data_IF_831158511156
#
_entry.id   IF_831158511156
#
_cell.length_a   1.000
_cell.length_b   1.000
_cell.length_c   1.000
_cell.angle_alpha   90.00
_cell.angle_beta   90.00
_cell.angle_gamma   90.00
#
_symmetry.space_group_name_H-M   'P 1'
#
loop_
_entity.id
_entity.type
_entity.pdbx_description
1 polymer ?
#
# COMPACT_ATOMS: atom_id res chain seq x y z
N UNK A 1 -3.94 1.11 -24.85
CA UNK A 1 -4.11 -0.06 -23.95
C UNK A 1 -5.37 -0.07 -23.13
N UNK A 2 -5.93 -1.44 -23.05
CA UNK A 2 -7.22 -1.98 -21.75
C UNK A 2 -6.60 -1.18 -20.74
N UNK A 3 -7.66 -1.28 -19.73
CA UNK A 3 -7.14 -1.01 -18.57
C UNK A 3 -6.17 -1.77 -17.28
N UNK A 4 -6.92 -2.61 -17.39
CA UNK A 4 -5.44 -3.77 -16.97
C UNK A 4 -4.21 -4.04 -17.47
N UNK A 5 -3.98 -3.49 -18.66
CA UNK A 5 -2.50 -3.68 -19.44
C UNK A 5 -1.72 -2.31 -18.83
N UNK A 6 -2.68 -1.16 -18.53
CA UNK A 6 -2.24 0.26 -18.13
C UNK A 6 -1.79 0.08 -16.58
N UNK A 7 -2.37 -0.75 -15.51
CA UNK A 7 -2.26 -0.99 -14.26
C UNK A 7 -0.86 -1.74 -13.84
N UNK A 8 -1.10 -2.96 -15.19
CA UNK A 8 -0.04 -3.81 -14.85
C UNK A 8 1.53 -2.99 -15.49
N UNK A 9 1.23 -2.51 -16.05
CA UNK A 9 2.58 -1.58 -17.07
C UNK A 9 2.86 0.16 -15.71
N UNK A 10 2.31 -0.07 -15.02
CA UNK A 10 2.46 1.18 -14.24
C UNK A 10 2.14 2.39 -14.61
N UNK A 11 0.88 2.90 -16.24
CA UNK A 11 0.65 4.13 -16.65
C UNK A 11 0.58 4.79 -15.67
N UNK A 12 1.34 5.93 -15.38
CA UNK A 12 1.23 7.12 -14.48
C UNK A 12 -0.07 7.84 -14.04
N UNK A 13 -0.05 8.07 -15.40
CA UNK A 13 -1.63 8.69 -15.77
C UNK A 13 -2.63 8.13 -15.64
N UNK A 14 -2.52 6.50 -15.91
CA UNK A 14 -3.83 5.82 -15.33
C UNK A 14 -3.96 6.06 -14.18
N UNK A 15 -2.72 5.34 -13.21
CA UNK A 15 -2.91 5.60 -11.65
C UNK A 15 -3.61 6.79 -10.85
N UNK A 16 -3.25 7.66 -11.22
CA UNK A 16 -3.30 9.42 -11.11
C UNK A 16 -4.70 9.10 -11.30
N UNK A 17 -5.52 9.24 -12.68
CA UNK A 17 -6.29 10.10 -13.18
C UNK A 17 -7.92 9.05 -12.74
N UNK A 18 -7.38 7.72 -12.67
CA UNK A 18 -8.42 6.46 -12.70
C UNK A 18 -8.38 6.27 -11.95
N UNK A 19 -7.03 5.19 -11.53
CA UNK A 19 -6.82 3.66 -10.21
C UNK A 19 -7.05 4.80 -8.97
N UNK A 20 -6.53 5.94 -8.67
CA UNK A 20 -6.50 6.84 -7.53
C UNK A 20 -6.64 8.19 -7.29
N UNK A 21 -7.94 8.47 -8.59
CA UNK A 21 -8.12 9.63 -8.56
C UNK A 21 -8.57 10.16 -7.25
N UNK A 22 -9.27 9.32 -6.49
CA UNK A 22 -9.79 9.49 -4.87
C UNK A 22 -9.61 8.40 -4.43
N UNK A 23 -9.75 7.88 -2.88
CA UNK A 23 -9.90 6.83 -2.13
C UNK A 23 -10.95 5.69 -2.24
N UNK A 24 -11.86 6.07 -2.93
CA UNK A 24 -13.28 5.01 -3.30
C UNK A 24 -12.63 3.53 -3.70
N UNK A 25 -12.04 3.30 -4.83
CA UNK A 25 -11.10 2.42 -4.51
C UNK A 25 -10.33 1.43 -3.41
N UNK A 26 -9.62 2.39 -3.13
CA UNK A 26 -8.54 1.93 -2.08
C UNK A 26 -9.16 1.67 -0.85
N UNK A 27 -10.79 2.35 -0.45
CA UNK A 27 -11.31 2.37 0.72
C UNK A 27 -11.72 0.80 0.55
N UNK A 28 -12.50 0.41 -0.31
CA UNK A 28 -12.89 -1.31 -0.84
C UNK A 28 -12.19 -2.45 -0.12
N UNK A 29 -10.76 -1.93 -0.92
CA UNK A 29 -9.30 -2.37 -0.62
C UNK A 29 -9.04 -2.77 0.69
N UNK A 30 -9.08 -1.32 1.47
CA UNK A 30 -8.72 -1.69 3.18
C UNK A 30 -9.82 -1.95 3.81
N UNK A 31 -11.04 -1.92 3.37
CA UNK A 31 -12.36 -2.53 3.99
C UNK A 31 -11.95 -3.48 4.86
N UNK A 32 -11.87 -4.47 3.60
CA UNK A 32 -11.56 -5.90 3.57
C UNK A 32 -10.33 -6.11 4.43
N UNK A 33 -9.22 -5.64 4.32
CA UNK A 33 -8.38 -5.93 5.32
C UNK A 33 -8.27 -5.48 6.88
N UNK A 34 -9.67 -4.78 6.98
CA UNK A 34 -9.56 -3.91 8.39
C UNK A 34 -10.91 -4.90 9.12
N UNK A 35 -11.59 -5.08 8.21
CA UNK A 35 -13.05 -6.12 8.43
C UNK A 35 -12.40 -7.75 9.12
N UNK A 36 -11.17 -8.27 8.55
CA UNK A 36 -10.96 -9.82 8.31
C UNK A 36 -9.62 -9.95 8.68
N UNK A 37 -9.19 -9.41 8.88
CA UNK A 37 -7.63 -9.15 9.71
C UNK A 37 -7.66 -10.42 11.16
N UNK A 38 -6.66 -11.33 10.92
CA UNK A 38 -6.88 -12.06 12.52
C UNK A 38 -6.00 -11.50 13.31
N UNK A 39 -4.84 -10.62 12.90
CA UNK A 39 -3.59 -9.88 13.92
C UNK A 39 -4.68 -8.75 14.38
N UNK A 40 -4.29 -9.05 16.11
CA UNK A 40 -4.68 -7.74 16.84
C UNK A 40 -3.99 -7.00 16.82
N UNK A 41 -2.99 -6.01 16.53
CA UNK A 41 -2.72 -4.79 15.99
C UNK A 41 -2.46 -4.66 14.63
N UNK A 42 -3.46 -4.04 14.37
CA UNK A 42 -3.72 -3.36 13.24
C UNK A 42 -2.41 -3.18 12.08
N UNK A 43 -2.29 -3.24 10.71
CA UNK A 43 -1.42 -2.77 10.19
C UNK A 43 -0.61 -1.43 10.41
N UNK A 44 -1.65 -0.56 10.45
CA UNK A 44 -0.78 0.74 10.61
C UNK A 44 -0.19 1.13 11.69
N UNK A 45 -0.86 0.47 12.79
CA UNK A 45 0.27 0.45 14.23
C UNK A 45 1.28 -0.48 14.77
N UNK A 46 1.34 -1.57 13.53
CA UNK A 46 2.41 -2.41 13.34
C UNK A 46 3.61 -1.30 12.85
N UNK A 47 3.55 -0.86 11.62
CA UNK A 47 4.22 0.00 11.17
C UNK A 47 4.97 0.69 11.74
N UNK A 48 3.89 1.26 12.13
CA UNK A 48 4.65 3.13 12.90
C UNK A 48 5.51 2.87 13.66
N UNK A 49 4.99 0.96 15.15
CA UNK A 49 5.80 0.54 16.13
C UNK A 49 7.09 0.49 15.04
N UNK A 50 7.96 0.16 14.03
CA UNK A 50 9.29 -0.23 13.29
C UNK A 50 9.98 1.13 13.37
N UNK A 51 9.75 2.40 13.13
CA UNK A 51 10.33 3.72 13.60
C UNK A 51 10.08 4.15 14.49
N UNK A 52 10.90 5.30 15.08
CA UNK A 52 10.91 6.31 16.02
C UNK A 52 11.31 7.90 14.97
N UNK A 53 9.83 8.27 15.18
CA UNK A 53 10.23 9.53 14.30
C UNK A 53 10.92 10.79 15.55
N UNK A 54 11.73 11.35 15.76
CA UNK A 54 12.34 12.22 16.76
C UNK A 54 11.72 13.22 16.90
N UNK A 55 11.52 13.94 18.16
CA UNK A 55 11.10 15.03 18.61
C UNK A 55 11.30 16.41 18.17
N UNK A 56 10.61 17.34 17.55
CA UNK A 56 10.70 18.16 16.47
C UNK A 56 11.37 17.97 14.84
N UNK A 57 11.83 16.52 15.08
CA UNK A 57 11.49 15.91 13.57
C UNK A 57 11.22 16.07 12.21
N UNK A 58 11.18 15.75 11.11
CA UNK A 58 11.04 15.69 9.80
C UNK A 58 10.61 14.63 9.15
N UNK A 59 9.26 14.03 8.98
CA UNK A 59 8.79 12.80 8.75
C UNK A 59 7.81 12.90 7.07
N UNK A 60 8.76 12.63 6.08
CA UNK A 60 7.41 12.02 4.59
C UNK A 60 7.17 11.23 4.68
N UNK A 61 6.00 10.83 4.42
CA UNK A 61 5.20 10.13 3.33
C UNK A 61 5.10 10.41 2.46
N UNK A 62 5.70 9.57 1.39
CA UNK A 62 5.63 9.14 -0.18
C UNK A 62 4.68 7.94 -0.61
N UNK A 63 3.54 8.24 -1.55
CA UNK A 63 2.50 7.39 -1.81
C UNK A 63 1.21 7.58 0.00
N UNK A 64 0.78 8.47 0.13
CA UNK A 64 0.22 8.45 1.26
C UNK A 64 -1.24 8.21 1.54
N UNK A 65 -1.74 8.04 -0.13
CA UNK A 65 -3.09 7.75 -0.11
C UNK A 65 -4.24 8.46 0.41
N UNK A 66 -5.18 7.66 1.02
CA UNK A 66 -5.97 8.11 1.85
C UNK A 66 -6.10 8.98 3.38
N UNK A 67 -4.17 8.57 3.63
CA UNK A 67 -3.51 8.98 5.40
C UNK A 67 -4.23 7.72 6.57
N UNK A 68 -4.53 6.82 5.93
CA UNK A 68 -4.64 5.87 7.25
C UNK A 68 -3.89 5.28 8.02
N UNK A 69 -2.29 5.25 7.68
CA UNK A 69 -1.24 5.58 8.32
C UNK A 69 -1.27 6.46 9.71
N UNK A 70 -1.56 7.26 9.63
CA UNK A 70 -1.93 8.34 10.87
C UNK A 70 -3.16 8.18 11.18
N UNK A 71 -4.15 7.79 10.95
CA UNK A 71 -5.58 8.08 11.72
C UNK A 71 -5.49 6.91 12.30
N UNK A 72 -5.48 5.46 11.98
CA UNK A 72 -6.08 4.31 12.87
C UNK A 72 -4.62 4.04 13.99
N UNK A 73 -6.01 3.83 15.34
CA UNK A 73 -4.99 3.64 16.57
C UNK A 73 -3.82 4.68 17.00
N UNK A 74 -4.50 5.98 16.35
CA UNK A 74 -3.59 7.24 16.66
C UNK A 74 -4.48 7.68 17.87
N UNK A 75 -3.71 7.85 18.78
CA UNK A 75 -4.59 9.22 20.33
C UNK A 75 -4.29 11.05 20.22
N UNK A 76 -3.68 11.25 19.20
CA UNK A 76 -3.44 12.63 19.44
C UNK A 76 -2.36 12.92 20.40
N UNK A 77 -2.17 12.73 21.24
CA UNK A 77 -1.55 13.55 22.23
C UNK A 77 -0.25 13.88 22.32
N UNK A 78 0.36 13.58 21.38
CA UNK A 78 1.98 13.50 21.25
C UNK A 78 2.38 13.56 20.03
N UNK A 79 2.35 13.97 18.69
CA UNK A 79 2.82 14.13 17.60
C UNK A 79 3.86 15.83 17.56
N UNK A 80 5.22 15.37 18.42
CA UNK A 80 5.58 16.44 18.00
C UNK A 80 6.80 16.09 17.24
N UNK A 81 6.35 16.55 15.78
CA UNK A 81 7.21 16.31 14.50
C UNK A 81 6.33 17.10 13.27
N UNK A 82 7.27 17.54 12.34
CA UNK A 82 6.37 17.79 11.65
C UNK A 82 6.32 16.46 10.10
N UNK A 83 4.74 16.78 9.90
CA UNK A 83 4.71 15.92 8.81
C UNK A 83 4.67 16.23 7.10
N UNK A 84 5.54 15.93 6.14
CA UNK A 84 4.58 15.55 4.70
C UNK A 84 3.97 14.97 4.22
N UNK A 85 3.23 14.83 3.65
CA UNK A 85 1.88 13.93 2.94
C UNK A 85 2.62 14.27 1.37
N UNK A 86 3.03 13.23 0.82
CA UNK A 86 3.07 13.49 -1.03
C UNK A 86 2.54 12.02 -1.30
N UNK A 87 1.83 12.05 -2.52
CA UNK A 87 1.14 10.86 -3.51
C UNK A 87 1.11 11.49 -4.96
N UNK A 88 1.27 10.85 -5.75
CA UNK A 88 0.95 11.11 -7.04
C UNK A 88 -0.12 11.98 -7.54
N UNK A 89 -1.18 11.25 -6.98
CA UNK A 89 -2.36 11.63 -6.98
C UNK A 89 -2.81 12.99 -5.99
N UNK A 90 -3.20 14.24 -6.47
CA UNK A 90 -3.92 15.21 -5.73
C UNK A 90 -5.00 15.42 -5.45
N UNK A 91 -6.04 14.39 -5.93
CA UNK A 91 -7.13 14.01 -5.06
C UNK A 91 -6.73 13.22 -3.63
N UNK A 92 -5.85 12.15 -3.78
CA UNK A 92 -5.57 11.29 -2.33
C UNK A 92 -5.35 12.29 -1.36
N UNK A 93 -4.11 13.36 -1.87
CA UNK A 93 -3.34 14.40 -0.96
C UNK A 93 -4.54 15.00 -0.39
N UNK A 94 -5.54 15.60 -1.10
CA UNK A 94 -6.65 16.81 -0.61
C UNK A 94 -7.68 15.84 0.47
N UNK A 95 -8.13 14.53 0.02
CA UNK A 95 -8.71 13.80 1.13
C UNK A 95 -8.04 13.29 2.32
N UNK A 96 -6.56 12.75 2.33
CA UNK A 96 -5.88 13.16 3.67
C UNK A 96 -5.35 13.76 4.51
N UNK A 97 -5.06 15.02 4.12
CA UNK A 97 -5.29 16.32 4.63
C UNK A 97 -6.41 16.37 6.00
N UNK A 98 -7.29 16.74 5.76
CA UNK A 98 -8.07 17.08 6.64
C UNK A 98 -8.36 15.67 7.70
N UNK A 99 -8.08 14.43 7.40
CA UNK A 99 -8.37 13.28 8.35
C UNK A 99 -6.84 13.23 9.40
N UNK A 100 -5.82 13.52 8.64
CA UNK A 100 -4.83 13.40 9.03
C UNK A 100 -4.36 14.78 9.97
N UNK A 101 -4.76 15.78 9.78
CA UNK A 101 -5.07 17.05 10.41
C UNK A 101 -6.02 16.53 12.19
N UNK A 102 -6.22 15.53 12.54
CA UNK A 102 -7.10 15.35 13.48
C UNK A 102 -6.21 15.01 14.42
N UNK A 103 -5.28 13.87 13.89
CA UNK A 103 -3.96 13.54 15.01
C UNK A 103 -2.96 13.92 14.95
N UNK A 104 -2.44 14.58 13.83
CA UNK A 104 -1.06 15.82 14.00
C UNK A 104 -1.41 16.89 13.50
N UNK A 105 -0.71 17.70 14.00
CA UNK A 105 -1.00 19.50 14.23
C UNK A 105 -0.28 19.73 13.01
N UNK A 106 1.32 19.78 12.42
CA UNK A 106 1.77 19.90 11.66
C UNK A 106 2.00 19.45 10.53
N UNK A 107 1.18 19.08 9.56
CA UNK A 107 1.15 18.68 8.55
C UNK A 107 1.05 19.40 6.97
N UNK A 108 2.04 18.94 6.37
CA UNK A 108 2.03 18.87 4.78
C UNK A 108 1.59 18.83 3.67
N UNK A 109 1.06 18.96 2.65
CA UNK A 109 0.90 18.22 1.75
C UNK A 109 1.27 18.39 0.05
N UNK A 110 1.67 17.56 -1.10
CA UNK A 110 2.09 17.84 -1.57
C UNK A 110 1.75 16.97 -2.83
N UNK A 111 1.30 17.47 -4.13
CA UNK A 111 0.98 16.18 -5.17
C UNK A 111 2.60 16.16 -5.86
N UNK A 112 3.27 15.08 -6.00
CA UNK A 112 4.72 14.74 -6.48
C UNK A 112 4.83 13.47 -7.07
N UNK A 113 5.59 13.34 -7.93
CA UNK A 113 6.24 11.86 -8.32
C UNK A 113 7.21 11.57 -7.39
N UNK A 114 7.13 10.31 -6.86
CA UNK A 114 8.47 9.44 -5.94
C UNK A 114 9.83 9.78 -6.54
N UNK A 115 9.95 9.62 -7.93
CA UNK A 115 10.90 9.85 -8.61
C UNK A 115 11.56 10.97 -8.64
N UNK A 116 10.90 11.83 -8.49
CA UNK A 116 11.54 13.57 -8.56
C UNK A 116 10.93 13.98 -7.30
N UNK A 117 11.30 14.33 -6.34
CA UNK A 117 10.93 14.87 -4.66
C UNK A 117 11.63 16.47 -4.97
N UNK A 118 10.43 17.34 -5.03
CA UNK A 118 11.00 18.47 -4.93
C UNK A 118 11.64 19.21 -3.83
N UNK A 119 12.26 18.51 -2.55
CA UNK A 119 12.37 18.85 -1.30
C UNK A 119 14.27 18.82 -1.82
N UNK A 120 15.02 19.69 -0.73
CA UNK A 120 16.47 19.95 -0.48
C UNK A 120 17.15 18.32 0.18
N UNK A 121 18.42 18.22 -0.36
CA UNK A 121 19.39 17.29 0.10
C UNK A 121 19.02 17.12 1.79
N UNK A 122 18.83 16.21 2.24
CA UNK A 122 18.99 15.77 4.16
C UNK A 122 18.02 16.53 4.31
N UNK A 123 16.50 16.49 4.42
CA UNK A 123 15.74 17.54 4.69
C UNK A 123 15.07 16.85 6.04
N UNK A 124 14.45 15.32 5.85
CA UNK A 124 14.02 14.43 6.43
C UNK A 124 14.81 13.28 7.53
N UNK A 125 14.26 13.21 8.61
CA UNK A 125 14.60 12.52 9.23
C UNK A 125 14.23 10.59 9.28
N UNK A 126 12.71 10.87 8.89
CA UNK A 126 11.98 9.76 8.15
C UNK A 126 10.99 9.41 7.21
N UNK A 127 11.61 8.94 5.96
CA UNK A 127 10.78 8.75 4.89
C UNK A 127 9.97 7.57 5.16
N UNK A 128 8.69 7.25 4.52
CA UNK A 128 7.95 6.45 4.49
C UNK A 128 7.31 6.12 3.25
N UNK A 129 7.36 4.56 2.66
CA UNK A 129 6.51 4.30 1.61
C UNK A 129 5.78 3.19 1.80
N UNK A 130 4.92 3.44 2.31
CA UNK A 130 3.95 2.61 2.42
C UNK A 130 3.06 1.68 1.48
N UNK A 131 3.80 0.44 0.75
CA UNK A 131 2.55 -0.55 -0.35
C UNK A 131 2.26 0.44 -1.56
N UNK A 132 3.52 1.63 -1.81
CA UNK A 132 3.25 1.89 -3.03
C UNK A 132 4.34 1.67 -4.13
N UNK A 133 6.05 1.49 -3.67
CA UNK A 133 7.17 1.25 -4.67
C UNK A 133 6.75 0.54 -5.90
N UNK A 134 5.88 -0.26 -5.76
CA UNK A 134 5.25 -1.24 -6.93
C UNK A 134 4.72 -0.75 -8.04
N UNK A 135 4.34 0.96 -7.70
CA UNK A 135 3.35 1.13 -8.52
C UNK A 135 3.99 2.11 -9.49
N UNK A 136 5.49 2.34 -8.82
CA UNK A 136 6.81 3.11 -9.59
C UNK A 136 7.20 2.40 -10.84
N UNK A 137 7.65 3.45 -11.78
CA UNK A 137 8.02 3.28 -13.25
C UNK A 137 9.55 2.41 -12.91
N UNK A 138 10.15 3.49 -12.64
CA UNK A 138 11.25 2.97 -11.95
C UNK A 138 11.68 3.12 -10.44
N UNK A 139 11.50 1.81 -9.31
CA UNK A 139 11.44 2.15 -7.94
C UNK A 139 12.98 2.18 -7.62
N UNK A 140 14.15 2.04 -8.05
CA UNK A 140 15.42 2.47 -7.84
C UNK A 140 15.52 3.47 -8.09
N UNK A 141 15.21 4.56 -8.83
CA UNK A 141 15.25 5.94 -8.49
C UNK A 141 14.00 6.63 -7.64
N UNK A 142 12.75 6.14 -7.69
CA UNK A 142 12.31 7.17 -6.06
C UNK A 142 13.25 6.70 -4.73
N UNK A 143 14.10 5.29 -4.92
CA UNK A 143 14.58 4.95 -3.59
C UNK A 143 15.87 5.76 -3.69
N UNK A 144 16.55 6.34 -4.68
CA UNK A 144 17.77 7.38 -4.81
C UNK A 144 17.28 8.42 -4.28
N UNK A 145 16.14 9.19 -4.54
CA UNK A 145 15.38 10.13 -4.46
C UNK A 145 15.33 10.12 -2.57
N UNK A 146 14.66 8.86 -2.08
CA UNK A 146 14.30 8.55 -0.72
C UNK A 146 15.27 8.98 0.06
N UNK A 147 16.81 8.64 -0.57
CA UNK A 147 18.09 8.25 0.35
C UNK A 147 18.64 9.64 0.38
N UNK A 148 18.80 10.65 -1.29
CA UNK A 148 18.96 11.88 -1.42
C UNK A 148 18.15 12.69 0.22
N UNK A 149 17.21 12.55 -0.08
CA UNK A 149 16.32 13.78 0.89
C UNK A 149 16.15 12.99 2.50
N UNK A 150 16.64 11.81 2.95
CA UNK A 150 17.14 11.65 3.91
C UNK A 150 18.19 12.28 4.78
N UNK A 151 18.71 12.75 6.22
CA UNK A 151 19.08 13.30 6.73
C UNK A 151 20.55 11.91 6.63
N UNK A 152 21.89 12.25 7.63
CA UNK A 152 22.85 11.04 7.64
C UNK A 152 21.92 10.38 9.03
N UNK A 153 22.07 9.32 9.39
CA UNK A 153 21.28 8.21 10.18
C UNK A 153 19.87 8.38 9.81
N UNK A 154 19.09 8.96 8.99
CA UNK A 154 18.01 8.78 8.85
C UNK A 154 17.58 7.62 8.71
N UNK A 155 15.75 7.12 8.55
CA UNK A 155 15.83 6.11 8.58
C UNK A 155 14.10 5.74 7.10
N UNK A 156 14.30 5.40 6.02
CA UNK A 156 13.23 4.80 5.65
C UNK A 156 12.55 3.56 6.22
N UNK A 157 11.39 3.17 5.60
CA UNK A 157 10.55 2.10 6.13
C UNK A 157 9.74 2.02 4.75
N UNK A 158 9.93 0.64 4.23
CA UNK A 158 9.51 0.76 2.69
C UNK A 158 8.55 -0.79 3.00
N UNK A 159 6.86 -0.33 2.92
CA UNK A 159 6.20 -1.90 2.90
C UNK A 159 6.04 -2.25 1.83
N UNK A 160 6.09 -3.70 1.76
CA UNK A 160 5.95 -4.53 0.06
C UNK A 160 4.71 -5.48 0.72
N UNK A 161 4.87 -6.68 -0.49
CA UNK A 161 4.25 -7.59 -0.25
C UNK A 161 5.09 -9.13 -1.33
N UNK A 162 4.60 -10.12 -0.64
CA UNK A 162 5.29 -11.28 -1.48
C UNK A 162 4.56 -11.71 -2.35
N UNK A 163 5.05 -12.97 -2.91
CA UNK A 163 4.46 -13.88 -4.04
C UNK A 163 3.21 -14.74 -3.46
N UNK A 164 3.06 -14.86 -2.10
CA UNK A 164 1.76 -15.57 -1.71
C UNK A 164 1.02 -14.27 -1.26
N UNK A 165 1.23 -13.33 -1.38
CA UNK A 165 -0.02 -12.07 -1.01
C UNK A 165 -1.18 -12.74 -1.70
N UNK A 166 -2.45 -12.33 -0.79
CA UNK A 166 -4.11 -12.72 -1.40
C UNK A 166 -3.95 -14.05 -2.72
N UNK A 167 -3.15 -14.43 -2.54
CA UNK A 167 -3.10 -15.74 -3.89
C UNK A 167 -4.25 -16.48 -4.08
N UNK A 168 -5.07 -16.33 -3.00
CA UNK A 168 -6.54 -17.18 -2.63
C UNK A 168 -7.23 -16.51 -4.04
N UNK A 169 -7.54 -15.21 -3.60
CA UNK A 169 -8.24 -14.09 -4.53
C UNK A 169 -7.34 -14.09 -6.03
N UNK A 170 -6.27 -13.85 -6.06
CA UNK A 170 -6.30 -13.98 -7.21
C UNK A 170 -6.16 -15.08 -8.22
N UNK A 171 -6.24 -16.15 -7.45
CA UNK A 171 -6.80 -17.76 -7.78
C UNK A 171 -8.17 -17.52 -8.70
N UNK A 172 -9.13 -17.13 -7.53
CA UNK A 172 -10.46 -16.63 -8.02
C UNK A 172 -10.67 -15.98 -9.66
N UNK A 173 -9.86 -14.92 -9.51
CA UNK A 173 -9.94 -14.32 -10.16
C UNK A 173 -9.52 -14.38 -11.50
N UNK A 174 -8.24 -15.15 -11.26
CA UNK A 174 -7.99 -15.96 -12.70
C UNK A 174 -8.74 -17.00 -13.41
N UNK A 175 -9.50 -17.32 -13.00
CA UNK A 175 -10.24 -18.65 -12.77
C UNK A 175 -11.31 -17.79 -13.36
N UNK A 176 -12.04 -16.22 -13.43
CA UNK A 176 -13.05 -16.20 -14.32
C UNK A 176 -12.30 -15.16 -15.58
N UNK A 177 -11.34 -14.36 -15.61
CA UNK A 177 -10.74 -13.47 -16.15
C UNK A 177 -9.54 -13.61 -16.86
N UNK A 178 -9.04 -15.14 -16.54
CA UNK A 178 -7.71 -15.62 -17.29
C UNK A 178 -6.62 -15.21 -16.47
N UNK A 179 -5.64 -15.86 -16.24
CA UNK A 179 -4.34 -16.33 -15.70
C UNK A 179 -3.55 -14.77 -16.22
N UNK A 180 -3.66 -14.48 -17.26
CA UNK A 180 -2.41 -13.79 -18.00
C UNK A 180 -2.66 -11.80 -17.07
N UNK A 181 -3.77 -11.50 -16.35
CA UNK A 181 -4.27 -10.43 -15.93
C UNK A 181 -4.07 -10.27 -14.12
N UNK A 182 -3.19 -11.32 -14.05
CA UNK A 182 -2.67 -11.48 -12.44
C UNK A 182 -1.71 -10.24 -12.43
N UNK A 183 -1.95 -9.26 -11.28
CA UNK A 183 -1.06 -8.30 -10.59
C UNK A 183 -0.03 -8.64 -9.80
N UNK A 184 1.10 -8.78 -10.36
CA UNK A 184 2.48 -9.13 -9.58
C UNK A 184 3.46 -8.28 -9.04
N UNK A 185 2.78 -7.18 -8.17
CA UNK A 185 3.31 -6.44 -7.46
C UNK A 185 5.12 -6.53 -6.87
N UNK A 186 5.14 -8.31 -6.23
CA UNK A 186 6.19 -8.12 -5.81
C UNK A 186 7.22 -8.64 -6.52
N UNK A 187 6.92 -8.81 -8.36
CA UNK A 187 8.53 -8.55 -9.26
C UNK A 187 8.89 -7.68 -9.20
N UNK A 188 8.20 -6.28 -9.23
CA UNK A 188 8.34 -4.89 -9.32
C UNK A 188 9.14 -4.47 -8.14
N UNK A 189 8.49 -4.42 -6.72
CA UNK A 189 9.33 -4.26 -5.80
C UNK A 189 8.83 -5.25 -4.55
N UNK A 190 9.51 -6.19 -4.42
CA UNK A 190 8.69 -7.25 -3.22
C UNK A 190 9.33 -7.44 -1.94
N UNK A 191 9.04 -8.59 -1.25
CA UNK A 191 9.31 -9.37 -0.20
C UNK A 191 10.90 -9.36 -0.67
N UNK A 192 11.22 -10.49 -1.78
CA UNK A 192 12.50 -11.30 -2.31
C UNK A 192 13.01 -10.05 -2.98
N UNK A 193 12.95 -9.25 -3.44
CA UNK A 193 13.59 -8.39 -4.14
C UNK A 193 13.76 -6.79 -3.83
N UNK A 194 13.16 -6.40 -3.54
CA UNK A 194 13.07 -4.92 -2.52
C UNK A 194 14.33 -4.68 -1.72
N UNK A 195 14.79 -5.59 -0.59
CA UNK A 195 15.99 -5.83 -0.18
C UNK A 195 17.32 -5.64 -0.99
N UNK A 196 17.59 -5.97 -2.20
CA UNK A 196 18.60 -5.86 -3.09
C UNK A 196 18.59 -4.71 -3.70
N UNK A 197 17.26 -4.39 -4.21
CA UNK A 197 17.09 -2.83 -4.66
C UNK A 197 17.76 -1.35 -3.87
N UNK A 198 17.59 -1.59 -2.24
CA UNK A 198 17.26 -0.79 -0.91
C UNK A 198 19.04 -0.69 -0.99
N UNK A 199 19.55 -1.58 -0.75
CA UNK A 199 21.12 -1.90 -0.93
C UNK A 199 21.78 -1.33 -1.59
N UNK A 200 21.62 -0.97 -2.56
CA UNK A 200 21.92 -0.08 -3.74
C UNK A 200 22.05 1.36 -2.85
N UNK A 201 21.46 1.40 -2.07
CA UNK A 201 21.23 3.37 -1.62
C UNK A 201 21.48 3.46 0.02
N UNK A 202 21.53 2.37 0.45
CA UNK A 202 20.81 2.44 2.37
C UNK A 202 22.20 0.97 2.76
N UNK A 203 22.90 1.82 3.52
CA UNK A 203 23.61 0.84 4.00
C UNK A 203 23.13 -0.89 4.85
N UNK A 204 22.24 -0.09 5.63
CA UNK A 204 21.75 -1.27 6.29
C UNK A 204 20.39 -1.53 6.30
N UNK A 205 20.12 -3.01 5.96
CA UNK A 205 18.49 -3.21 5.55
C UNK A 205 17.95 -4.31 5.87
N UNK A 206 16.92 -4.34 6.95
CA UNK A 206 16.59 -5.03 7.56
C UNK A 206 14.82 -5.65 7.55
N UNK A 207 14.42 -7.07 6.88
CA UNK A 207 13.07 -7.31 6.42
C UNK A 207 12.52 -7.48 8.10
N UNK A 208 10.92 -6.84 8.28
CA UNK A 208 10.32 -7.49 9.08
C UNK A 208 8.51 -7.53 8.71
N UNK A 209 8.96 -9.31 8.95
CA UNK A 209 7.10 -10.07 8.61
C UNK A 209 6.03 -9.50 9.00
N UNK A 210 5.01 -9.17 8.56
CA UNK A 210 3.70 -9.02 9.63
C UNK A 210 2.77 -10.24 9.40
N UNK A 211 2.40 -11.26 10.09
CA UNK A 211 1.97 -12.24 10.14
C UNK A 211 0.50 -12.33 10.38
N UNK A 212 -0.18 -12.39 9.50
CA UNK A 212 -1.48 -12.30 9.42
C UNK A 212 -1.88 -12.53 8.08
N UNK A 213 -3.44 -13.29 8.40
CA UNK A 213 -4.21 -13.80 7.44
C UNK A 213 -5.60 -12.68 7.23
N UNK A 214 -6.69 -13.08 5.99
CA UNK A 214 -7.76 -12.35 6.26
C UNK A 214 -9.09 -14.10 6.33
N UNK A 215 -9.86 -13.78 7.67
CA UNK A 215 -11.40 -14.86 7.47
C UNK A 215 -12.11 -14.12 6.54
N UNK A 216 -12.39 -13.92 5.55
CA UNK A 216 -14.01 -13.83 5.14
C UNK A 216 -14.99 -14.20 5.00
N UNK A 217 -15.99 -13.81 5.70
CA UNK A 217 -16.81 -14.21 6.18
C UNK A 217 -18.13 -13.90 4.91
N UNK A 218 -18.14 -12.84 4.28
CA UNK A 218 -19.20 -12.40 3.08
C UNK A 218 -18.49 -11.86 2.36
N UNK A 219 -19.16 -12.47 1.17
CA UNK A 219 -19.20 -12.68 -0.26
C UNK A 219 -18.88 -11.42 -0.92
N UNK A 220 -19.41 -10.78 -0.51
CA UNK A 220 -19.98 -9.40 -1.35
C UNK A 220 -18.69 -8.42 -0.82
N UNK A 221 -18.24 -8.39 0.55
CA UNK A 221 -16.57 -7.72 0.33
C UNK A 221 -15.72 -8.27 -0.52
N UNK A 222 -15.58 -9.36 -0.35
CA UNK A 222 -14.62 -10.54 -1.06
C UNK A 222 -14.85 -9.67 -2.72
N UNK A 223 -16.32 -9.77 -3.26
CA UNK A 223 -16.50 -9.18 -4.13
C UNK A 223 -15.91 -8.19 -4.53
N UNK A 224 -16.26 -7.13 -3.48
CA UNK A 224 -15.90 -5.70 -3.89
C UNK A 224 -14.64 -5.19 -3.72
N UNK A 225 -13.88 -6.06 -3.13
CA UNK A 225 -12.30 -6.32 -3.40
C UNK A 225 -11.73 -6.37 -4.61
N UNK A 226 -12.09 -7.54 -5.37
CA UNK A 226 -11.89 -8.15 -6.82
C UNK A 226 -12.41 -6.83 -7.79
N UNK A 227 -13.33 -6.24 -7.75
CA UNK A 227 -14.06 -5.72 -8.57
C UNK A 227 -13.47 -3.94 -8.12
N UNK A 228 -12.56 -3.59 -7.27
CA UNK A 228 -11.93 -2.03 -6.78
C UNK A 228 -10.71 -2.37 -7.63
N UNK A 229 -10.07 -3.15 -8.50
CA UNK A 229 -8.94 -3.15 -9.73
C UNK A 229 -9.15 -3.76 -10.65
N UNK A 230 -8.37 -3.63 -11.81
CA UNK A 230 -8.12 -4.29 -12.85
C UNK A 230 -8.23 -5.99 -12.88
N UNK A 231 -8.69 -6.61 -13.60
CA UNK A 231 -9.56 -6.61 -14.50
C UNK A 231 -11.11 -6.65 -13.87
N UNK A 232 -11.38 -7.12 -12.81
CA UNK A 232 -12.34 -6.57 -12.42
C UNK A 232 -13.65 -5.52 -11.76
N UNK A 233 -12.26 -4.53 -12.12
CA UNK A 233 -13.43 -3.37 -12.56
C UNK A 233 -14.15 -2.80 -13.55
N UNK A 234 -14.31 -4.20 -14.49
CA UNK A 234 -14.90 -3.86 -15.81
C UNK A 234 -15.55 -5.40 -15.84
N UNK A 235 -15.88 -6.32 -14.72
CA UNK A 235 -16.11 -7.13 -14.90
C UNK A 235 -18.14 -6.83 -14.65
N UNK A 236 -18.46 -7.99 -15.91
CA UNK A 236 -19.89 -8.13 -16.22
C UNK A 236 -20.67 -8.73 -14.88
N UNK A 237 -21.87 -8.32 -15.10
CA UNK A 237 -22.94 -9.11 -14.09
C UNK A 237 -22.77 -10.34 -14.39
N UNK A 238 -22.66 -11.16 -15.69
CA UNK A 238 -22.62 -12.61 -15.49
C UNK A 238 -20.87 -13.30 -14.43
N UNK A 239 -19.82 -12.45 -15.02
CA UNK A 239 -18.66 -12.51 -14.14
C UNK A 239 -18.63 -12.35 -13.04
N UNK A 240 -19.77 -11.42 -12.00
CA UNK A 240 -19.75 -11.08 -11.05
C UNK A 240 -20.47 -12.58 -10.24
N UNK A 241 -21.79 -13.23 -11.18
CA UNK A 241 -22.26 -13.99 -10.66
C UNK A 241 -21.09 -15.47 -10.37
N UNK A 242 -20.21 -15.57 -11.37
CA UNK A 242 -19.33 -16.28 -11.54
C UNK A 242 -18.60 -16.31 -10.05
N UNK A 243 -18.13 -14.97 -9.52
CA UNK A 243 -17.25 -14.90 -8.47
C UNK A 243 -18.34 -15.43 -7.22
N UNK A 244 -19.43 -15.05 -7.69
CA UNK A 244 -19.83 -15.30 -6.22
C UNK A 244 -20.27 -16.45 -6.10
N UNK A 245 -20.27 -17.46 -7.13
CA UNK A 245 -20.51 -18.97 -7.28
C UNK A 245 -19.44 -19.66 -6.40
N UNK A 246 -17.65 -19.03 -6.95
CA UNK A 246 -16.80 -19.66 -6.43
C UNK A 246 -16.64 -19.23 -4.82
N UNK A 247 -16.96 -18.14 -4.68
CA UNK A 247 -16.57 -17.90 -3.53
C UNK A 247 -17.52 -18.71 -2.46
N UNK A 248 -18.65 -18.43 -2.64
CA UNK A 248 -19.43 -19.69 -1.71
C UNK A 248 -19.40 -20.72 -1.86
N UNK A 249 -18.90 -21.49 -2.86
CA UNK A 249 -18.11 -23.16 -2.61
C UNK A 249 -17.33 -23.32 -1.93
N UNK A 250 -16.19 -22.35 -1.82
CA UNK A 250 -14.90 -22.45 -1.20
C UNK A 250 -15.42 -22.07 0.01
N UNK A 251 -15.91 -21.39 0.99
CA UNK A 251 -16.95 -20.96 1.74
C UNK A 251 -17.46 -22.05 2.64
N UNK A 252 -18.22 -22.53 2.25
CA UNK A 252 -19.07 -23.61 1.82
C UNK A 252 -17.83 -24.92 2.48
N UNK A 253 -17.09 -25.16 1.70
CA UNK A 253 -16.01 -26.14 1.99
C UNK A 253 -14.78 -26.15 3.33
N UNK A 254 -15.19 -24.74 3.78
CA UNK A 254 -14.31 -24.41 5.21
C UNK A 254 -14.82 -23.69 6.17
N UNK A 255 -16.40 -24.15 6.47
CA UNK A 255 -16.94 -23.77 7.72
C UNK A 255 -18.03 -21.81 8.00
N UNK A 256 -17.64 -21.57 6.58
CA UNK A 256 -18.53 -20.51 6.20
C UNK A 256 -17.52 -19.31 6.30
N UNK A 257 -16.39 -19.73 5.66
CA UNK A 257 -15.24 -18.11 5.99
C UNK A 257 -13.90 -18.75 4.46
N UNK A 258 -14.10 -17.57 3.78
CA UNK A 258 -12.71 -17.99 2.82
C UNK A 258 -11.49 -17.33 4.07
N UNK A 259 -10.31 -18.07 3.89
CA UNK A 259 -9.32 -18.21 4.40
C UNK A 259 -7.71 -17.10 3.24
N UNK A 260 -7.47 -16.38 3.32
CA UNK A 260 -6.70 -15.34 2.55
C UNK A 260 -5.56 -14.92 2.98
N UNK A 261 -4.51 -15.79 2.48
CA UNK A 261 -2.91 -15.61 2.92
C UNK A 261 -2.88 -14.11 2.47
N UNK A 262 -2.23 -13.59 4.23
CA UNK A 262 -1.15 -12.16 3.92
C UNK A 262 0.24 -12.27 4.07
N UNK A 263 0.71 -12.29 3.17
CA UNK A 263 2.10 -11.94 2.60
C UNK A 263 2.88 -10.77 2.64
N UNK A 264 2.98 -10.62 3.72
CA UNK A 264 3.40 -8.77 3.36
C UNK A 264 4.26 -8.16 4.83
N UNK A 265 5.13 -7.32 4.81
CA UNK A 265 5.92 -7.01 5.04
C UNK A 265 6.53 -5.39 5.29
N UNK A 266 7.81 -4.99 5.68
CA UNK A 266 8.27 -4.08 5.69
C UNK A 266 10.13 -3.88 6.19
N UNK A 267 10.41 -3.34 5.12
CA UNK A 267 12.07 -3.43 5.37
C UNK A 267 12.03 -1.72 6.08
N UNK A 268 13.18 -1.88 6.44
CA UNK A 268 13.85 -0.57 7.36
C UNK A 268 15.24 -0.58 6.67
N UNK A 269 15.48 0.69 6.61
CA UNK A 269 16.83 0.88 5.55
C UNK A 269 17.39 2.34 6.35
N UNK A 270 18.56 2.27 6.57
CA UNK A 270 19.09 3.31 7.17
C UNK A 270 20.24 3.83 6.22
N UNK A 271 20.41 5.30 6.33
CA UNK A 271 21.25 6.35 5.43
C UNK A 271 22.64 6.66 5.97
#
# INVERSE_FOLDING_TARGET
>A
MASPDKFVNRDQAYLRDVQYVNGEKLRARTQLHAKYATQSIPWQMWLRGLVEIPKGGDALEVGCGTGLLWTIGWTGEESDFSLTLTDLSAGMVAEALPLVRRTIRDVKRLAVDAQHLPFDDSSFDVVIANQMLYHVPDPREAVREFARVLRRGGVLMASTVGPAHLRELFRIEASVFGPTRVLRHHEVFGAQSGGGQLAESFGHVTWHSYDDRLLCTDIDDVIAYICSTPPGEEASSEQVAQLRRIIAGQMAEHDGALSVTKDVGAFIARR
#
